data_IF_366646061430
#
_entry.id   IF_366646061430
#
_cell.length_a   1.000
_cell.length_b   1.000
_cell.length_c   1.000
_cell.angle_alpha   90.00
_cell.angle_beta   90.00
_cell.angle_gamma   90.00
#
_symmetry.space_group_name_H-M   'P 1'
#
loop_
_entity.id
_entity.type
_entity.pdbx_description
1 polymer ?
#
# COMPACT_ATOMS: atom_id res chain seq x y z
N UNK A 1 -0.23 -7.43 -44.98
CA UNK A 1 0.39 -8.10 -43.79
C UNK A 1 0.83 -6.80 -43.29
N UNK A 2 0.07 -7.54 -41.59
CA UNK A 2 -0.01 -6.14 -40.85
C UNK A 2 0.81 -7.20 -39.56
N UNK A 3 2.02 -6.08 -39.39
CA UNK A 3 2.86 -6.44 -38.70
C UNK A 3 2.14 -6.46 -37.34
N UNK A 4 2.37 -7.41 -36.78
CA UNK A 4 1.83 -8.00 -34.93
C UNK A 4 2.59 -6.72 -34.34
N UNK A 5 2.29 -6.16 -33.10
CA UNK A 5 2.66 -5.33 -31.85
C UNK A 5 3.60 -6.44 -31.02
N UNK A 6 4.93 -5.69 -30.98
CA UNK A 6 5.78 -6.81 -30.34
C UNK A 6 6.11 -6.84 -28.64
N UNK A 7 5.66 -8.42 -28.35
CA UNK A 7 4.92 -8.77 -27.32
C UNK A 7 6.39 -8.34 -26.56
N UNK A 8 7.56 -7.80 -27.23
CA UNK A 8 8.89 -7.43 -25.82
C UNK A 8 8.62 -6.85 -25.07
N UNK A 9 8.41 -6.26 -24.81
CA UNK A 9 8.44 -4.63 -23.88
C UNK A 9 7.05 -5.06 -22.67
N UNK A 10 6.20 -5.98 -22.34
CA UNK A 10 5.50 -7.01 -21.77
C UNK A 10 6.34 -7.30 -20.73
N UNK A 11 6.89 -8.28 -21.58
CA UNK A 11 7.98 -9.21 -20.65
C UNK A 11 9.16 -8.66 -19.98
N UNK A 12 9.74 -7.32 -20.72
CA UNK A 12 10.75 -6.48 -19.96
C UNK A 12 10.39 -5.78 -18.76
N UNK A 13 8.95 -5.57 -18.99
CA UNK A 13 8.27 -4.60 -17.89
C UNK A 13 7.97 -5.76 -16.73
N UNK A 14 7.75 -6.77 -16.79
CA UNK A 14 7.45 -7.84 -15.85
C UNK A 14 8.96 -8.31 -15.28
N UNK A 15 10.60 -7.81 -16.05
CA UNK A 15 11.11 -8.33 -15.25
C UNK A 15 11.53 -7.14 -14.17
N UNK A 16 11.10 -6.23 -14.55
CA UNK A 16 11.36 -5.13 -13.92
C UNK A 16 10.69 -4.63 -12.40
N UNK A 17 9.59 -5.46 -12.49
CA UNK A 17 9.00 -4.61 -11.12
C UNK A 17 8.06 -6.25 -10.74
N UNK A 18 7.87 -6.14 -9.32
CA UNK A 18 7.35 -7.21 -8.64
C UNK A 18 5.70 -6.20 -8.11
N UNK A 19 4.70 -6.77 -8.11
CA UNK A 19 3.94 -6.71 -7.67
C UNK A 19 3.44 -6.92 -6.18
N UNK A 20 3.18 -6.24 -5.46
CA UNK A 20 2.68 -6.30 -4.12
C UNK A 20 1.28 -5.82 -3.40
N UNK A 21 0.49 -6.91 -3.00
CA UNK A 21 -0.55 -6.40 -2.85
C UNK A 21 -1.05 -5.11 -1.84
N UNK A 22 -0.90 -3.72 -1.58
CA UNK A 22 -0.79 -2.95 -0.36
C UNK A 22 -1.64 -1.51 -1.24
N UNK A 23 -1.79 -0.75 0.22
CA UNK A 23 -1.89 0.62 -0.28
C UNK A 23 -0.14 1.39 0.40
N UNK A 24 0.23 2.06 -0.41
CA UNK A 24 1.53 2.89 -0.24
C UNK A 24 0.98 4.16 0.31
N UNK A 25 1.74 4.75 1.02
CA UNK A 25 1.94 6.43 1.27
C UNK A 25 3.01 6.94 1.92
N UNK A 26 3.46 7.90 1.94
CA UNK A 26 5.16 8.98 2.70
C UNK A 26 4.30 9.97 3.37
N UNK A 27 5.31 9.79 4.56
CA UNK A 27 5.28 11.39 5.42
C UNK A 27 6.59 11.58 5.81
N UNK A 28 7.28 12.85 5.16
CA UNK A 28 8.14 13.29 5.65
C UNK A 28 9.53 12.61 4.90
N UNK A 29 8.99 11.64 4.01
CA UNK A 29 10.28 10.92 3.33
C UNK A 29 10.31 9.45 3.71
N UNK A 30 9.46 9.15 4.86
CA UNK A 30 9.30 8.05 5.45
C UNK A 30 7.96 6.64 4.68
N UNK A 31 8.50 5.81 4.22
CA UNK A 31 7.48 5.28 3.43
C UNK A 31 6.72 4.25 3.99
N UNK A 32 5.26 4.30 3.96
CA UNK A 32 4.46 3.23 4.85
C UNK A 32 3.93 2.46 4.15
N UNK A 33 3.58 1.00 3.90
CA UNK A 33 2.74 0.00 3.41
C UNK A 33 2.00 -0.21 3.72
N UNK A 34 0.94 -0.39 3.60
CA UNK A 34 -0.63 -1.37 4.40
C UNK A 34 -0.82 -2.31 3.34
N UNK A 35 -0.73 -3.21 4.55
CA UNK A 35 -1.03 -4.68 3.96
C UNK A 35 -2.06 -5.32 5.10
N UNK A 36 -2.70 -6.30 4.15
CA UNK A 36 -3.72 -7.02 5.20
C UNK A 36 -4.86 -8.13 3.75
N UNK A 37 -6.52 -8.11 4.50
CA UNK A 37 -7.16 -8.80 3.55
C UNK A 37 -7.95 -7.94 2.74
N UNK A 38 -8.86 -8.16 1.82
CA UNK A 38 -9.80 -7.67 1.34
C UNK A 38 -10.35 -6.71 2.15
N UNK A 39 -10.78 -5.35 2.45
CA UNK A 39 -11.96 -5.21 3.82
C UNK A 39 -11.06 -4.98 5.20
N UNK A 40 -9.51 -5.35 4.98
CA UNK A 40 -8.59 -4.69 6.33
C UNK A 40 -8.73 -3.36 6.37
N UNK A 41 -9.09 -2.31 5.09
CA UNK A 41 -9.44 -0.83 5.55
C UNK A 41 -8.02 0.08 4.74
N UNK A 42 -7.04 -0.97 3.40
CA UNK A 42 -5.60 -0.47 3.34
C UNK A 42 -6.19 1.05 2.51
N UNK A 43 -7.30 0.91 1.72
CA UNK A 43 -7.36 2.07 1.09
C UNK A 43 -8.12 3.32 1.75
N UNK A 44 -9.24 2.98 2.51
CA UNK A 44 -9.65 4.13 3.74
C UNK A 44 -8.55 4.36 4.40
N UNK A 45 -7.59 3.90 4.80
CA UNK A 45 -6.76 4.47 5.80
C UNK A 45 -5.46 5.26 5.08
N UNK A 46 -5.38 4.83 3.54
CA UNK A 46 -4.42 5.48 2.65
C UNK A 46 -4.85 6.67 2.82
N UNK A 47 -6.07 6.80 2.42
CA UNK A 47 -6.81 8.41 2.03
C UNK A 47 -7.08 8.80 3.46
N UNK A 48 -7.41 8.14 4.32
CA UNK A 48 -7.45 8.70 5.92
C UNK A 48 -5.83 9.88 6.09
N UNK A 49 -4.42 8.90 5.83
CA UNK A 49 -3.62 9.67 5.89
C UNK A 49 -3.30 10.64 5.09
N UNK A 50 -3.32 10.33 3.82
CA UNK A 50 -3.62 11.79 2.89
C UNK A 50 -4.05 12.91 3.27
N UNK A 51 -5.59 12.72 3.50
CA UNK A 51 -6.15 13.47 4.52
C UNK A 51 -5.87 14.61 5.21
N UNK A 52 -4.51 14.06 6.47
CA UNK A 52 -4.05 14.19 7.34
C UNK A 52 -2.55 14.98 6.80
N UNK A 53 -2.54 15.36 5.74
CA UNK A 53 -1.06 15.41 5.27
C UNK A 53 0.17 14.78 4.40
N UNK A 54 -0.29 13.30 4.52
CA UNK A 54 0.54 12.36 4.02
C UNK A 54 0.00 12.22 2.30
N UNK A 55 1.80 12.21 1.64
CA UNK A 55 1.74 11.80 0.59
C UNK A 55 1.07 10.74 -0.13
N UNK A 56 0.39 11.12 -0.85
CA UNK A 56 -0.26 9.72 -1.30
C UNK A 56 0.21 8.69 -2.36
N UNK A 57 0.92 7.29 -2.27
CA UNK A 57 1.46 6.63 -4.35
C UNK A 57 0.39 5.78 -4.57
N UNK A 58 -0.45 5.11 -3.57
CA UNK A 58 -1.43 3.87 -4.32
C UNK A 58 -2.37 3.05 -3.13
N UNK A 59 -3.32 2.99 -3.13
CA UNK A 59 -4.31 2.36 -2.65
C UNK A 59 -4.54 0.81 -2.76
N UNK A 60 -4.50 0.07 -3.83
CA UNK A 60 -4.48 -1.24 -4.15
C UNK A 60 -3.24 -2.44 -4.65
N UNK A 61 -2.44 -1.13 -5.18
CA UNK A 61 -1.37 -2.40 -5.81
C UNK A 61 -0.15 -1.04 -5.73
N UNK A 62 1.20 -1.50 -5.33
CA UNK A 62 2.41 -1.29 -5.39
C UNK A 62 3.29 -2.20 -6.36
N UNK A 63 4.21 -1.58 -7.00
CA UNK A 63 4.99 -2.76 -7.56
C UNK A 63 6.46 -2.06 -6.99
N UNK A 64 7.62 -3.16 -6.60
CA UNK A 64 8.72 -3.16 -6.10
C UNK A 64 9.38 -3.17 -7.18
N UNK A 65 10.30 -1.89 -7.26
CA UNK A 65 11.28 -2.10 -8.31
C UNK A 65 12.54 -2.90 -7.86
N UNK A 66 12.73 -4.10 -8.82
CA UNK A 66 13.39 -5.23 -8.67
C UNK A 66 15.10 -5.38 -8.23
N UNK A 67 15.83 -4.16 -9.16
CA UNK A 67 16.95 -3.88 -9.01
C UNK A 67 17.52 -2.59 -7.84
N UNK A 68 16.37 -2.33 -7.08
CA UNK A 68 16.78 -1.25 -5.95
C UNK A 68 16.98 -2.24 -5.16
N UNK A 69 17.93 -1.81 -4.53
CA UNK A 69 18.72 -2.11 -2.73
C UNK A 69 17.65 -1.44 -1.67
N UNK A 70 16.74 -0.07 -2.05
CA UNK A 70 16.30 0.56 -0.93
C UNK A 70 14.56 0.35 -0.54
N UNK A 71 14.23 -0.64 -1.61
CA UNK A 71 12.49 -1.02 -1.53
C UNK A 71 12.22 -0.18 -2.14
N UNK A 72 12.53 0.43 -3.20
CA UNK A 72 11.74 1.80 -3.77
C UNK A 72 10.69 0.75 -4.72
N UNK A 73 9.37 1.44 -4.19
CA UNK A 73 8.09 0.81 -4.79
C UNK A 73 7.38 2.43 -5.53
N UNK A 74 6.31 1.62 -6.64
CA UNK A 74 5.41 2.34 -7.46
C UNK A 74 4.51 2.24 -7.45
N UNK A 75 3.09 3.45 -7.26
CA UNK A 75 1.75 2.63 -7.80
C UNK A 75 1.02 3.90 -8.86
N UNK A 76 0.02 3.68 -8.49
CA UNK A 76 -0.86 4.45 -9.09
C UNK A 76 -1.33 5.93 -8.40
N UNK A 77 -0.49 6.83 -8.28
CA UNK A 77 -0.94 8.25 -7.54
C UNK A 77 -2.38 8.82 -8.38
N UNK A 78 -2.87 8.01 -9.35
CA UNK A 78 -3.90 9.25 -10.25
C UNK A 78 -5.51 8.90 -9.56
N UNK A 79 -5.71 7.59 -8.75
CA UNK A 79 -7.01 7.63 -8.77
C UNK A 79 -7.00 6.50 -6.94
N UNK A 80 -8.02 6.65 -6.56
CA UNK A 80 -8.40 5.95 -5.02
C UNK A 80 -10.03 5.26 -5.66
N UNK A 81 -9.74 4.21 -5.04
CA UNK A 81 -10.95 3.29 -5.07
C UNK A 81 -11.26 3.07 -3.48
N UNK A 82 -12.81 3.26 -3.56
CA UNK A 82 -13.72 3.11 -2.17
C UNK A 82 -14.61 2.27 -2.45
N UNK A 83 -14.99 1.80 -1.40
CA UNK A 83 -16.66 0.98 -1.46
C UNK A 83 -16.98 1.79 -1.26
N UNK A 84 -18.43 1.55 -1.52
CA UNK A 84 -19.64 2.31 -2.32
C UNK A 84 -20.08 3.17 -0.93
N UNK A 85 -20.07 2.85 0.10
CA UNK A 85 -20.28 3.22 1.25
C UNK A 85 -19.41 4.21 1.82
N UNK A 86 -18.03 4.75 1.27
CA UNK A 86 -17.03 5.40 1.82
C UNK A 86 -17.34 7.33 1.91
N UNK A 87 -18.71 7.77 1.26
CA UNK A 87 -19.14 8.50 1.37
C UNK A 87 -19.82 8.94 3.27
N UNK A 88 -20.25 7.92 4.07
CA UNK A 88 -20.42 7.67 5.48
C UNK A 88 -19.02 8.28 6.36
N UNK A 89 -17.92 7.30 5.88
CA UNK A 89 -16.73 8.13 6.58
C UNK A 89 -16.01 9.47 6.09
N UNK A 90 -16.41 9.95 5.09
CA UNK A 90 -15.54 10.73 4.30
C UNK A 90 -16.87 11.54 3.02
N UNK A 91 -17.56 12.53 4.09
CA UNK A 91 -18.55 13.32 3.23
C UNK A 91 -18.10 13.79 1.65
N UNK A 92 -17.07 14.50 1.73
CA UNK A 92 -16.54 14.90 0.38
C UNK A 92 -16.73 13.85 -0.69
N UNK A 93 -16.58 12.29 -0.27
CA UNK A 93 -17.02 10.94 -1.65
C UNK A 93 -18.27 11.19 -1.89
N UNK A 94 -18.97 11.62 -0.83
CA UNK A 94 -20.46 11.69 -0.95
C UNK A 94 -21.05 12.61 -2.57
N UNK A 95 -20.36 13.22 -3.14
CA UNK A 95 -20.90 13.62 -4.37
C UNK A 95 -20.63 13.06 -5.74
N UNK A 96 -19.51 11.64 -5.36
CA UNK A 96 -19.13 10.71 -6.59
C UNK A 96 -20.13 9.37 -6.47
N UNK A 97 -20.42 9.03 -7.67
CA UNK A 97 -21.58 7.45 -7.89
C UNK A 97 -20.76 6.41 -8.11
N UNK A 98 -21.09 5.89 -7.30
CA UNK A 98 -20.23 3.67 -7.88
C UNK A 98 -20.96 3.88 -9.14
N UNK A 99 -19.58 3.04 -9.57
CA UNK A 99 -19.60 2.55 -10.97
C UNK A 99 -19.60 0.86 -10.93
N UNK A 100 -19.97 -0.05 -11.72
CA UNK A 100 -19.74 -1.50 -12.16
C UNK A 100 -18.78 -1.63 -12.19
N UNK A 101 -17.95 -2.55 -11.67
CA UNK A 101 -16.27 -2.89 -12.10
C UNK A 101 -16.67 -4.31 -13.24
N UNK A 102 -16.05 -4.25 -14.16
CA UNK A 102 -15.81 -5.77 -14.68
C UNK A 102 -15.94 -6.82 -14.20
N UNK A 103 -15.25 -7.15 -12.74
CA UNK A 103 -15.70 -8.40 -11.89
C UNK A 103 -16.95 -8.29 -10.97
N UNK A 104 -18.01 -7.02 -11.67
CA UNK A 104 -19.58 -6.69 -10.62
C UNK A 104 -19.78 -6.32 -10.16
N UNK A 105 -18.66 -5.83 -9.65
CA UNK A 105 -18.44 -5.09 -8.29
C UNK A 105 -18.67 -3.62 -8.32
N UNK A 106 -19.47 -3.41 -7.39
CA UNK A 106 -19.65 -1.59 -7.12
C UNK A 106 -18.59 -0.99 -6.89
N UNK A 107 -18.06 0.19 -7.02
CA UNK A 107 -16.98 0.71 -6.30
C UNK A 107 -17.19 2.23 -6.60
N UNK A 108 -16.32 2.89 -5.93
CA UNK A 108 -16.58 4.54 -5.85
C UNK A 108 -15.00 4.85 -6.53
N UNK A 109 -14.90 5.46 -7.77
CA UNK A 109 -13.26 5.55 -8.18
C UNK A 109 -13.20 6.56 -8.34
N UNK A 110 -11.93 7.34 -7.27
CA UNK A 110 -12.20 8.96 -7.63
C UNK A 110 -11.04 9.19 -7.92
N UNK A 111 -10.83 10.48 -8.84
CA UNK A 111 -9.56 11.02 -9.52
C UNK A 111 -9.03 11.96 -8.21
N UNK A 112 -7.04 11.76 -7.69
CA UNK A 112 -6.71 12.15 -6.69
C UNK A 112 -6.73 13.70 -7.07
N UNK A 113 -6.55 14.21 -7.88
CA UNK A 113 -6.45 15.74 -8.08
C UNK A 113 -7.62 16.77 -8.00
N UNK A 114 -9.19 16.10 -7.80
CA UNK A 114 -9.97 15.99 -6.87
C UNK A 114 -10.37 16.42 -5.78
N UNK A 115 -9.25 15.72 -4.68
CA UNK A 115 -9.33 15.17 -3.24
C UNK A 115 -8.44 16.52 -2.88
N UNK A 116 -7.65 17.18 -3.41
CA UNK A 116 -6.71 17.96 -2.62
C UNK A 116 -5.61 17.70 -2.20
N UNK A 117 -4.91 16.63 -1.86
CA UNK A 117 -4.09 16.10 -1.38
C UNK A 117 -3.19 15.32 -2.17
N UNK A 118 -1.60 15.57 -1.40
CA UNK A 118 -0.35 15.62 -2.15
C UNK A 118 -0.18 14.06 -2.41
N UNK A 119 0.52 14.22 -3.84
CA UNK A 119 0.55 12.55 -4.56
C UNK A 119 2.19 12.63 -4.87
N UNK A 120 2.96 11.43 -4.97
CA UNK A 120 3.68 10.79 -5.52
C UNK A 120 3.64 9.75 -6.15
N UNK A 121 4.62 9.63 -7.14
CA UNK A 121 5.26 7.67 -8.37
C UNK A 121 4.83 6.96 -7.45
N UNK A 122 6.15 7.00 -6.13
CA UNK A 122 6.77 5.86 -5.58
C UNK A 122 7.38 6.84 -3.99
N UNK A 123 8.16 5.49 -3.57
CA UNK A 123 8.94 5.84 -2.42
C UNK A 123 9.57 4.95 -1.91
N UNK A 124 10.48 5.19 -0.90
CA UNK A 124 11.07 3.79 -0.63
C UNK A 124 9.90 2.91 0.95
N UNK A 125 10.19 1.99 0.64
CA UNK A 125 9.07 1.03 1.81
C UNK A 125 9.92 0.77 3.05
N UNK A 126 9.86 1.86 4.03
CA UNK A 126 10.44 1.68 5.52
C UNK A 126 9.72 1.33 6.31
N UNK A 127 8.26 1.02 6.65
CA UNK A 127 7.39 0.35 7.35
C UNK A 127 6.52 -0.71 6.49
N UNK A 128 6.25 -1.70 7.08
CA UNK A 128 4.96 -2.37 6.37
C UNK A 128 4.51 -2.89 7.69
N UNK A 129 2.86 -2.08 7.52
CA UNK A 129 1.81 -2.01 8.63
C UNK A 129 0.69 -3.11 8.54
N UNK A 130 1.05 -4.52 8.64
CA UNK A 130 -0.45 -5.30 8.62
C UNK A 130 -1.31 -4.89 9.32
N UNK A 131 -3.08 -4.61 8.52
CA UNK A 131 -3.62 -3.85 9.42
C UNK A 131 -5.00 -5.16 9.80
N UNK A 132 -5.58 -4.99 10.88
CA UNK A 132 -6.46 -5.38 11.54
C UNK A 132 -7.36 -4.81 12.44
N UNK A 133 -8.45 -4.61 11.24
CA UNK A 133 -9.67 -3.80 11.59
C UNK A 133 -10.72 -4.48 12.74
N UNK A 134 -10.98 -3.63 14.02
CA UNK A 134 -11.56 -4.17 14.43
C UNK A 134 -13.17 -3.10 14.61
N UNK A 135 -13.71 -3.93 14.78
CA UNK A 135 -15.06 -2.62 15.50
C UNK A 135 -15.35 -2.08 16.33
N UNK A 136 -14.66 -2.77 17.60
CA UNK A 136 -14.19 -1.53 18.78
C UNK A 136 -13.13 -2.05 19.36
N UNK A 137 -12.23 -0.94 19.65
CA UNK A 137 -11.06 -1.26 20.93
C UNK A 137 -9.88 -0.05 20.79
N UNK A 138 -9.18 0.01 21.29
CA UNK A 138 -7.77 1.06 21.36
C UNK A 138 -6.90 1.19 20.28
N UNK A 139 -6.60 1.92 19.30
CA UNK A 139 -5.69 1.55 18.53
C UNK A 139 -4.15 1.31 18.87
N UNK A 140 -3.72 0.20 18.57
CA UNK A 140 -2.53 -0.39 18.98
C UNK A 140 -1.67 -0.52 17.87
N UNK A 141 -0.41 -0.89 18.23
CA UNK A 141 0.83 -1.06 16.91
C UNK A 141 1.76 -2.00 17.98
N UNK A 142 2.01 -3.09 17.09
CA UNK A 142 3.07 -3.61 17.67
C UNK A 142 4.21 -4.56 16.62
N UNK A 143 5.64 -5.10 16.90
CA UNK A 143 6.38 -5.39 15.93
C UNK A 143 5.66 -6.69 15.64
N UNK A 144 5.85 -7.19 14.31
CA UNK A 144 4.96 -8.18 13.32
C UNK A 144 6.22 -9.01 12.86
N UNK A 145 6.18 -10.41 13.31
CA UNK A 145 7.07 -11.64 13.02
C UNK A 145 7.38 -11.98 11.55
N UNK A 146 8.35 -11.88 11.27
CA UNK A 146 8.72 -12.47 9.74
C UNK A 146 8.22 -13.55 9.11
N UNK A 147 8.03 -14.28 9.73
CA UNK A 147 7.19 -15.68 9.67
C UNK A 147 5.82 -15.60 9.36
N UNK A 148 5.07 -14.36 10.20
CA UNK A 148 3.69 -14.06 9.54
C UNK A 148 3.46 -13.29 8.71
N UNK A 149 4.88 -12.39 8.85
CA UNK A 149 4.66 -11.52 7.37
C UNK A 149 4.57 -12.26 6.07
N UNK A 150 5.37 -13.31 6.04
CA UNK A 150 5.65 -14.51 4.64
C UNK A 150 4.26 -14.93 4.16
N UNK A 151 3.36 -15.67 5.63
CA UNK A 151 2.63 -16.34 5.71
C UNK A 151 1.29 -15.16 5.17
N UNK A 152 1.25 -14.21 5.80
CA UNK A 152 0.32 -13.06 4.55
C UNK A 152 0.34 -12.97 3.93
N UNK A 153 1.58 -12.82 2.81
CA UNK A 153 1.66 -11.80 1.60
C UNK A 153 2.03 -13.04 0.72
N UNK A 154 2.16 -14.73 1.29
CA UNK A 154 1.48 -16.05 0.89
C UNK A 154 0.00 -16.05 0.13
N UNK A 155 -0.41 -15.59 1.04
CA UNK A 155 -2.15 -15.60 0.71
C UNK A 155 -2.37 -14.60 -0.65
N UNK A 156 -1.33 -13.44 -0.89
CA UNK A 156 -1.99 -12.76 -1.70
C UNK A 156 -1.17 -12.92 -3.36
N UNK A 157 -0.91 -14.03 -3.42
CA UNK A 157 0.21 -14.23 -4.20
C UNK A 157 -0.73 -14.63 -5.58
N UNK A 158 0.02 -14.08 -6.68
CA UNK A 158 -0.85 -13.54 -8.51
C UNK A 158 -0.34 -14.98 -8.47
N UNK A 159 -0.89 -15.21 -9.33
CA UNK A 159 -0.87 -16.57 -10.03
C UNK A 159 -0.11 -16.62 -11.51
N UNK A 160 1.62 -16.70 -11.18
CA UNK A 160 2.71 -16.54 -12.26
C UNK A 160 3.14 -17.91 -12.09
N UNK A 161 3.66 -17.77 -13.60
CA UNK A 161 4.55 -18.82 -13.80
C UNK A 161 5.74 -19.09 -13.37
N UNK A 162 7.20 -19.62 -13.43
CA UNK A 162 8.29 -19.90 -12.29
C UNK A 162 8.82 -18.46 -12.23
N UNK A 163 8.90 -18.12 -13.21
CA UNK A 163 10.33 -16.53 -12.97
C UNK A 163 9.07 -15.69 -11.99
N UNK A 164 8.29 -15.30 -12.31
CA UNK A 164 7.20 -14.12 -11.75
C UNK A 164 7.00 -14.58 -9.94
N UNK A 165 6.89 -15.82 -9.47
CA UNK A 165 7.31 -16.70 -8.46
C UNK A 165 8.09 -16.23 -7.94
N UNK A 166 9.38 -16.50 -8.55
CA UNK A 166 11.01 -16.15 -7.72
C UNK A 166 11.27 -14.56 -7.91
N UNK A 167 10.39 -14.08 -8.58
CA UNK A 167 10.55 -12.28 -8.41
C UNK A 167 9.31 -11.80 -7.30
N UNK A 168 8.61 -12.91 -7.02
CA UNK A 168 7.32 -12.20 -5.98
C UNK A 168 8.33 -12.59 -4.37
N UNK A 169 9.49 -13.78 -4.69
CA UNK A 169 9.96 -14.29 -3.62
C UNK A 169 10.92 -13.20 -2.62
N UNK A 170 11.76 -13.16 -3.93
CA UNK A 170 12.54 -11.94 -4.05
C UNK A 170 12.35 -10.84 -3.16
N UNK A 171 11.35 -10.23 -3.78
CA UNK A 171 10.53 -8.94 -3.26
C UNK A 171 10.06 -9.63 -1.73
N UNK A 172 9.57 -10.03 -1.31
CA UNK A 172 9.42 -10.62 -0.06
C UNK A 172 10.05 -10.45 0.71
N UNK A 173 11.85 -11.26 0.89
CA UNK A 173 12.51 -11.31 1.35
C UNK A 173 13.02 -9.47 1.42
N UNK A 174 13.03 -9.08 0.32
CA UNK A 174 13.28 -7.20 0.01
C UNK A 174 12.62 -7.10 1.32
N UNK A 175 11.35 -6.51 0.86
CA UNK A 175 10.54 -6.30 2.09
C UNK A 175 10.89 -6.44 3.78
N UNK A 176 11.59 -8.04 3.70
CA UNK A 176 11.76 -8.00 5.12
C UNK A 176 12.57 -7.19 5.77
N UNK A 177 13.30 -6.47 5.41
CA UNK A 177 14.25 -5.47 5.84
C UNK A 177 13.56 -4.15 6.42
N UNK A 178 12.42 -3.83 6.22
CA UNK A 178 11.11 -2.65 6.30
C UNK A 178 11.48 -3.28 7.84
N UNK A 179 10.84 -2.12 8.64
CA UNK A 179 9.92 -2.67 9.96
C UNK A 179 9.12 -3.19 9.74
N UNK A 180 8.75 -4.17 10.50
CA UNK A 180 7.05 -4.90 10.52
C UNK A 180 6.43 -4.76 11.76
N UNK A 181 5.22 -4.38 11.60
CA UNK A 181 4.20 -3.65 12.31
C UNK A 181 3.14 -4.34 12.11
N UNK A 182 2.41 -5.10 13.29
CA UNK A 182 1.13 -5.62 13.19
C UNK A 182 0.28 -4.29 13.73
N UNK A 183 -0.80 -3.71 13.11
CA UNK A 183 -1.94 -2.45 13.62
C UNK A 183 -3.39 -3.08 14.05
N UNK A 184 -3.67 -2.93 15.35
CA UNK A 184 -5.24 -3.06 15.45
C UNK A 184 -5.97 -1.72 15.61
N UNK A 185 -7.02 -1.12 15.11
CA UNK A 185 -7.71 0.08 14.94
C UNK A 185 -9.16 -0.78 14.63
N UNK A 186 -9.71 0.64 15.37
CA UNK A 186 -11.48 0.76 14.78
C UNK A 186 -11.67 2.43 14.23
N UNK A 187 -11.20 3.22 15.10
CA UNK A 187 -11.07 4.17 14.55
C UNK A 187 -10.04 4.86 13.15
N UNK A 188 -10.10 5.65 12.42
CA UNK A 188 -9.71 6.16 11.43
C UNK A 188 -8.13 7.25 12.28
N UNK A 189 -9.06 7.88 12.85
CA UNK A 189 -8.51 9.27 13.43
C UNK A 189 -7.50 8.56 14.57
N UNK A 190 -8.03 7.78 15.03
CA UNK A 190 -6.77 6.67 16.18
C UNK A 190 -5.50 6.26 15.77
N UNK A 191 -5.75 5.63 14.12
CA UNK A 191 -5.15 4.83 13.47
C UNK A 191 -3.68 5.73 12.85
N UNK A 192 -4.40 6.90 12.27
CA UNK A 192 -3.49 8.02 11.69
C UNK A 192 -2.82 8.54 12.94
N UNK A 193 -3.15 9.21 13.74
CA UNK A 193 -2.47 9.65 14.83
C UNK A 193 -1.56 8.26 15.34
N UNK A 194 -1.45 7.29 15.59
CA UNK A 194 -0.48 6.14 16.01
C UNK A 194 0.47 5.77 14.99
N UNK A 195 0.18 5.85 14.31
CA UNK A 195 1.16 5.92 12.66
C UNK A 195 1.96 7.06 12.28
N UNK A 196 1.93 7.85 12.87
CA UNK A 196 2.64 9.47 13.03
C UNK A 196 3.36 9.25 14.33
N UNK A 197 2.93 8.97 15.45
CA UNK A 197 3.72 8.99 16.50
C UNK A 197 4.69 7.72 16.38
N UNK A 198 4.55 6.64 15.58
CA UNK A 198 5.41 5.93 15.36
C UNK A 198 6.50 6.03 14.43
N UNK A 199 6.11 6.72 13.29
CA UNK A 199 7.14 7.35 12.27
C UNK A 199 8.02 8.21 12.57
N UNK A 200 7.53 9.34 14.05
CA UNK A 200 8.22 10.37 14.44
C UNK A 200 9.45 9.83 15.42
N UNK A 201 9.33 8.89 16.56
CA UNK A 201 9.87 8.24 16.99
C UNK A 201 11.08 7.23 16.49
N UNK A 202 10.83 6.86 14.89
CA UNK A 202 11.86 6.25 14.26
C UNK A 202 12.73 7.27 13.62
N UNK A 203 12.13 8.22 12.94
CA UNK A 203 13.32 9.31 12.59
C UNK A 203 13.96 10.26 13.44
N UNK A 204 13.41 10.23 14.72
CA UNK A 204 13.87 10.64 15.94
C UNK A 204 15.47 10.06 16.63
N UNK A 205 15.24 8.92 16.00
CA UNK A 205 16.20 7.99 16.61
C UNK A 205 18.00 7.90 15.75
N UNK A 206 18.76 8.55 15.34
CA UNK A 206 19.53 8.31 14.62
C UNK A 206 20.21 7.58 14.48
N UNK A 207 20.36 6.05 13.87
CA UNK A 207 21.75 5.86 13.03
C UNK A 207 22.02 4.52 14.22
N UNK A 208 21.33 3.57 14.49
CA UNK A 208 22.42 2.31 14.39
C UNK A 208 22.45 1.94 13.80
N UNK A 209 22.69 2.25 12.64
CA UNK A 209 23.89 1.20 11.72
C UNK A 209 25.16 1.04 11.98
N UNK A 210 25.36 0.50 13.00
CA UNK A 210 26.84 0.05 12.85
C UNK A 210 27.57 -0.85 12.57
N UNK A 211 27.92 -0.83 11.34
CA UNK A 211 29.38 -2.41 11.01
C UNK A 211 28.65 -3.72 10.65
#
# INVERSE_FOLDING_TARGET
MRDAPDGGAGLAQQRAFAPVHGALVMRQGTGVMFCGDSSAGKSTLAYACARSGWTYVSDDGAFLVRDRADRYAVGDPHSIRFRPDAGELFPELAVHVPTVRPNGRMALEVCTRHLGIFTAPGCAVDHVVFLDREHRGTASVQSYPEDRALDCWAQYTCLGTGDVQTAQRRCRRLLLQASLWKMRYSRLDDAVSLLERLIDQTTSSPGGHGR
#
